data_IF_916152107520
#
_entry.id   IF_916152107520
#
_cell.length_a   1.000
_cell.length_b   1.000
_cell.length_c   1.000
_cell.angle_alpha   90.00
_cell.angle_beta   90.00
_cell.angle_gamma   90.00
#
_symmetry.space_group_name_H-M   'P 1'
#
loop_
_entity.id
_entity.type
_entity.pdbx_description
1 polymer ?
#
# COMPACT_ATOMS: atom_id res chain seq x y z
N UNK A 1 3.74 2.48 15.42
CA UNK A 1 3.46 1.70 13.92
C UNK A 1 2.56 0.23 14.14
N UNK A 2 3.57 -0.39 15.34
CA UNK A 2 3.17 -2.00 15.90
C UNK A 2 1.02 -1.56 16.50
N UNK A 3 1.04 -1.17 16.76
CA UNK A 3 -0.27 -0.93 17.37
C UNK A 3 -1.44 -0.60 15.64
N UNK A 4 -1.07 0.36 15.05
CA UNK A 4 -1.29 0.97 13.63
C UNK A 4 -1.90 -0.32 13.06
N UNK A 5 -0.64 -1.56 12.74
CA UNK A 5 -0.90 -2.74 12.23
C UNK A 5 -1.87 -3.81 12.91
N UNK A 6 -1.70 -3.63 13.90
CA UNK A 6 -3.26 -4.75 14.96
C UNK A 6 -4.41 -4.26 14.84
N UNK A 7 -4.68 -2.97 14.75
CA UNK A 7 -5.99 -2.44 14.63
C UNK A 7 -6.53 -2.51 13.08
N UNK A 8 -5.42 -3.13 11.71
CA UNK A 8 -5.81 -2.91 10.83
C UNK A 8 -6.90 -3.59 10.55
N UNK A 9 -7.12 -4.93 11.12
CA UNK A 9 -7.77 -6.15 11.17
C UNK A 9 -9.09 -5.79 12.46
N UNK A 10 -9.16 -4.73 12.95
CA UNK A 10 -10.16 -4.43 13.79
C UNK A 10 -10.96 -3.03 13.77
N UNK A 11 -10.63 -2.69 12.43
CA UNK A 11 -11.47 -1.15 12.13
C UNK A 11 -12.80 -1.78 11.56
N UNK A 12 -13.60 -1.91 12.07
CA UNK A 12 -14.87 -1.57 11.84
C UNK A 12 -16.03 -0.91 10.93
N UNK A 13 -15.11 0.33 11.61
CA UNK A 13 -15.59 1.95 11.55
C UNK A 13 -14.55 2.33 10.42
N UNK A 14 -14.74 2.77 9.36
CA UNK A 14 -14.36 3.51 8.08
C UNK A 14 -13.32 4.57 8.51
N UNK A 15 -14.00 5.77 8.75
CA UNK A 15 -12.80 7.28 9.51
C UNK A 15 -11.80 6.49 10.51
N UNK A 16 -12.18 5.08 11.43
CA UNK A 16 -10.81 4.41 12.23
C UNK A 16 -9.99 4.03 11.16
N UNK A 17 -10.98 3.37 9.99
CA UNK A 17 -9.54 2.58 9.59
C UNK A 17 -8.98 3.74 8.24
N UNK A 18 -9.42 4.80 8.00
CA UNK A 18 -9.01 5.89 7.42
C UNK A 18 -7.52 6.44 8.20
N UNK A 19 -7.52 6.69 9.99
CA UNK A 19 -6.66 6.89 10.63
C UNK A 19 -5.55 6.41 10.65
N UNK A 20 -6.07 4.82 10.39
CA UNK A 20 -5.10 3.48 10.89
C UNK A 20 -3.48 3.88 8.80
N UNK A 21 -4.77 3.85 8.24
CA UNK A 21 -4.32 4.17 6.87
C UNK A 21 -3.16 5.09 6.73
N UNK A 22 -3.65 6.11 7.13
CA UNK A 22 -2.67 7.36 7.41
C UNK A 22 -1.56 7.36 8.16
N UNK A 23 -1.49 6.55 9.91
CA UNK A 23 -0.42 6.37 10.33
C UNK A 23 0.74 4.98 9.21
N UNK A 24 0.69 4.14 8.47
CA UNK A 24 0.71 3.33 7.37
C UNK A 24 1.35 3.67 6.57
N UNK A 25 0.96 4.77 5.91
CA UNK A 25 1.49 5.97 4.64
C UNK A 25 3.38 6.22 5.32
N UNK A 26 2.49 7.18 6.71
CA UNK A 26 3.88 7.48 7.20
C UNK A 26 4.86 6.19 7.73
N UNK A 27 4.47 5.59 7.89
CA UNK A 27 5.23 4.29 8.34
C UNK A 27 6.06 3.96 7.32
N UNK A 28 5.22 3.84 5.95
CA UNK A 28 6.07 3.30 4.21
C UNK A 28 6.94 4.49 4.37
N UNK A 29 6.43 5.65 3.95
CA UNK A 29 7.46 6.74 3.73
C UNK A 29 9.10 6.73 4.78
N UNK A 30 8.65 6.45 5.50
CA UNK A 30 9.93 5.97 6.85
C UNK A 30 10.88 4.85 6.48
N UNK A 31 10.20 3.92 6.15
CA UNK A 31 10.54 2.66 5.42
C UNK A 31 11.47 3.22 4.38
N UNK A 32 11.27 4.00 3.43
CA UNK A 32 11.92 3.96 2.30
C UNK A 32 12.99 5.27 2.63
N UNK A 33 13.49 5.77 4.01
CA UNK A 33 14.24 6.64 4.35
C UNK A 33 13.57 8.23 3.97
N UNK A 34 12.23 8.40 3.86
CA UNK A 34 12.07 9.36 3.13
C UNK A 34 11.32 10.36 4.45
N UNK A 35 11.48 11.88 4.32
CA UNK A 35 10.86 12.89 5.25
C UNK A 35 9.57 12.86 4.82
N UNK A 36 9.12 13.11 3.97
CA UNK A 36 7.19 13.25 3.31
C UNK A 36 6.61 11.99 4.34
N UNK A 37 5.79 12.63 4.53
CA UNK A 37 4.85 11.69 5.76
C UNK A 37 3.67 11.51 4.42
N UNK A 38 3.71 11.49 2.71
CA UNK A 38 2.94 11.72 1.86
C UNK A 38 4.14 10.75 0.98
N UNK A 39 3.04 9.43 0.88
CA UNK A 39 3.50 8.59 -0.26
C UNK A 39 3.54 8.67 -1.43
N UNK A 40 2.98 9.51 -2.10
CA UNK A 40 3.03 9.83 -3.67
C UNK A 40 4.12 11.05 -3.36
N UNK A 41 4.19 11.91 -2.68
CA UNK A 41 5.61 13.17 -2.81
C UNK A 41 6.70 11.87 -2.39
N UNK A 42 6.52 11.10 -1.73
CA UNK A 42 7.57 9.75 -1.26
C UNK A 42 8.28 9.23 -2.81
N UNK A 43 7.43 8.80 -3.56
CA UNK A 43 7.08 8.00 -4.73
C UNK A 43 7.93 8.77 -5.59
N UNK A 44 7.43 9.98 -5.78
CA UNK A 44 7.83 11.23 -7.03
C UNK A 44 9.07 11.80 -6.63
N UNK A 45 9.71 11.80 -5.62
CA UNK A 45 11.09 12.26 -5.21
C UNK A 45 12.10 11.22 -5.47
N UNK A 46 11.44 9.97 -4.84
CA UNK A 46 12.42 8.74 -5.18
C UNK A 46 12.17 8.28 -6.52
N UNK A 47 11.10 8.66 -7.33
CA UNK A 47 11.41 8.30 -8.66
C UNK A 47 12.23 9.54 -9.51
N UNK A 48 12.33 10.75 -8.85
CA UNK A 48 13.15 12.31 -9.67
C UNK A 48 14.50 11.45 -9.20
N UNK A 49 14.75 10.98 -8.29
CA UNK A 49 16.51 11.31 -7.77
C UNK A 49 16.93 9.71 -8.39
N UNK A 50 16.24 8.99 -9.18
CA UNK A 50 16.52 7.73 -9.95
C UNK A 50 16.59 8.16 -11.18
N UNK A 51 15.47 9.04 -11.71
CA UNK A 51 15.13 8.92 -13.29
C UNK A 51 15.75 10.15 -13.55
N UNK A 52 15.94 11.35 -12.94
CA UNK A 52 16.07 12.69 -13.54
C UNK A 52 17.50 12.68 -14.31
N UNK A 53 17.28 12.69 -15.81
CA UNK A 53 18.74 12.26 -16.42
C UNK A 53 18.38 14.00 -17.63
N UNK A 54 19.03 14.76 -17.83
CA UNK A 54 18.92 15.44 -19.37
C UNK A 54 19.25 14.04 -20.41
N UNK A 55 18.55 13.72 -21.15
CA UNK A 55 18.70 12.71 -22.70
C UNK A 55 18.01 11.16 -22.51
N UNK A 56 17.10 10.86 -23.32
CA UNK A 56 16.47 9.93 -23.46
C UNK A 56 17.10 8.73 -23.85
N UNK A 57 18.41 8.42 -24.18
CA UNK A 57 19.11 7.11 -24.14
C UNK A 57 19.54 6.92 -22.82
N UNK A 58 20.02 7.81 -21.74
CA UNK A 58 20.41 7.90 -20.45
C UNK A 58 19.10 7.26 -19.72
N UNK A 59 17.84 8.38 -19.60
CA UNK A 59 16.88 7.50 -19.09
C UNK A 59 16.42 6.22 -19.51
N UNK A 60 16.14 5.55 -20.70
CA UNK A 60 16.13 4.57 -21.24
C UNK A 60 17.25 3.43 -20.55
N UNK A 61 18.57 3.70 -20.41
CA UNK A 61 19.84 2.99 -19.79
C UNK A 61 19.08 2.83 -18.34
N UNK A 62 18.70 3.84 -17.64
CA UNK A 62 18.46 3.80 -15.70
C UNK A 62 17.31 3.00 -15.78
N UNK A 63 16.17 3.04 -16.68
CA UNK A 63 14.41 2.41 -16.87
C UNK A 63 15.37 0.98 -17.05
N UNK A 64 15.80 0.08 -17.53
CA UNK A 64 15.83 -0.77 -17.35
C UNK A 64 16.77 -1.30 -16.56
N UNK A 65 17.91 -0.62 -15.93
CA UNK A 65 18.63 -1.30 -15.31
C UNK A 65 18.00 -1.32 -13.39
N UNK A 66 17.12 -0.58 -13.53
CA UNK A 66 16.32 -0.05 -12.58
C UNK A 66 15.27 -1.04 -11.62
N UNK A 67 15.75 -1.47 -10.55
CA UNK A 67 15.00 -2.48 -9.31
C UNK A 67 13.51 -1.86 -9.06
N UNK A 68 12.72 -1.53 -9.92
CA UNK A 68 11.36 -0.94 -9.10
C UNK A 68 11.19 -1.47 -8.08
N UNK A 69 11.28 -2.10 -7.28
CA UNK A 69 11.04 -2.53 -5.95
C UNK A 69 11.80 -1.18 -4.76
N UNK A 70 12.45 -1.12 -5.32
CA UNK A 70 13.24 0.57 -4.71
C UNK A 70 12.53 1.51 -4.57
N UNK A 71 11.02 1.52 -5.26
CA UNK A 71 9.96 2.68 -5.20
C UNK A 71 9.17 2.80 -3.69
N UNK A 72 8.82 3.13 -3.18
CA UNK A 72 7.69 3.21 -2.24
C UNK A 72 6.61 2.91 -3.25
N UNK A 73 5.54 2.39 -3.12
CA UNK A 73 4.05 2.48 -3.69
C UNK A 73 3.76 3.49 -3.47
N UNK A 74 2.22 4.00 -4.83
CA UNK A 74 1.73 4.85 -4.73
C UNK A 74 1.11 4.61 -3.62
N UNK A 75 -0.17 5.57 -3.71
CA UNK A 75 -1.38 5.66 -2.53
C UNK A 75 -2.33 4.69 -2.78
N UNK A 76 -2.44 4.84 -4.24
CA UNK A 76 -3.23 3.59 -4.75
C UNK A 76 -3.30 2.86 -4.36
N UNK A 77 -1.73 2.27 -4.41
CA UNK A 77 -1.57 1.04 -4.30
C UNK A 77 -1.50 0.49 -3.10
N UNK A 78 -0.61 0.80 -2.26
CA UNK A 78 -0.70 0.91 -0.74
C UNK A 78 -1.90 0.71 -0.21
N UNK A 79 -3.27 1.68 -0.43
CA UNK A 79 -4.39 1.76 -0.16
C UNK A 79 -5.04 0.01 -0.35
N UNK A 80 -4.68 -0.26 -1.67
CA UNK A 80 -5.38 -1.85 -2.49
C UNK A 80 -4.24 -2.76 -1.66
N UNK A 81 -3.45 -2.72 -1.21
CA UNK A 81 -2.38 -3.90 -0.59
C UNK A 81 -3.42 -4.12 1.29
N UNK A 82 -3.46 -2.84 1.49
CA UNK A 82 -4.20 -2.34 2.69
C UNK A 82 -5.68 -3.23 3.12
N UNK A 83 -5.79 -2.90 2.41
CA UNK A 83 -8.08 -3.25 1.76
C UNK A 83 -7.64 -5.10 1.58
N UNK A 84 -6.60 -5.42 0.76
CA UNK A 84 -6.61 -7.06 1.10
C UNK A 84 -6.14 -7.89 2.18
N UNK A 85 -5.04 -6.91 2.63
CA UNK A 85 -4.46 -7.34 3.76
C UNK A 85 -6.02 -7.43 5.22
N UNK A 86 -6.58 -6.57 4.94
CA UNK A 86 -7.77 -6.16 5.95
C UNK A 86 -8.69 -7.12 5.37
N UNK A 87 -9.13 -7.67 4.20
CA UNK A 87 -10.14 -9.29 3.98
C UNK A 87 -9.27 -10.65 4.29
N UNK A 88 -8.27 -10.97 3.89
CA UNK A 88 -7.40 -11.76 4.55
C UNK A 88 -7.24 -12.38 5.52
N UNK A 89 -7.13 -10.83 6.48
CA UNK A 89 -6.97 -11.15 8.02
C UNK A 89 -8.42 -11.49 8.82
N UNK A 90 -9.44 -11.14 8.10
CA UNK A 90 -10.70 -11.18 8.63
C UNK A 90 -11.18 -12.82 8.81
N UNK A 91 -10.60 -13.46 7.49
CA UNK A 91 -10.96 -14.39 7.34
C UNK A 91 -10.39 -15.86 7.98
N UNK A 92 -8.80 -15.00 8.51
CA UNK A 92 -7.85 -16.09 9.41
C UNK A 92 -8.26 -15.91 10.20
N UNK A 93 -8.61 -15.00 10.94
CA UNK A 93 -8.77 -14.85 12.48
C UNK A 93 -10.17 -15.28 13.09
N UNK A 94 -11.70 -14.96 11.89
CA UNK A 94 -12.30 -16.03 12.41
C UNK A 94 -12.64 -17.33 11.35
N UNK A 95 -11.62 -17.97 11.21
CA UNK A 95 -11.48 -19.14 10.73
C UNK A 95 -12.14 -20.11 11.21
N UNK A 96 -12.97 -20.23 12.81
CA UNK A 96 -13.47 -21.41 13.78
C UNK A 96 -14.72 -20.79 13.38
N UNK A 97 -15.31 -19.72 12.41
CA UNK A 97 -16.41 -19.89 12.32
C UNK A 97 -17.02 -20.45 10.56
N UNK A 98 -18.20 -20.83 11.05
CA UNK A 98 -19.07 -21.46 9.57
C UNK A 98 -19.07 -20.51 8.42
N UNK A 99 -18.99 -19.25 8.71
CA UNK A 99 -18.74 -17.65 7.93
C UNK A 99 -17.87 -16.89 8.51
N UNK A 100 -16.67 -17.06 7.95
CA UNK A 100 -15.47 -16.25 9.00
C UNK A 100 -15.65 -14.87 7.82
N UNK A 101 -16.27 -14.31 7.05
CA UNK A 101 -16.38 -12.54 7.35
C UNK A 101 -17.36 -12.63 5.91
N UNK A 102 -18.02 -11.08 6.39
CA UNK A 102 -19.05 -10.31 5.82
C UNK A 102 -17.97 -9.46 4.71
N UNK A 103 -16.89 -9.45 4.68
CA UNK A 103 -16.46 -8.50 3.45
C UNK A 103 -16.71 -9.12 2.27
N UNK A 104 -16.78 -8.08 1.29
CA UNK A 104 -16.72 -8.83 -0.14
C UNK A 104 -14.99 -8.41 -0.96
N UNK A 105 -14.60 -9.67 -1.40
CA UNK A 105 -13.40 -9.00 -2.36
C UNK A 105 -13.33 -7.79 -2.71
N UNK A 106 -14.32 -7.17 -3.77
CA UNK A 106 -15.09 -6.00 -4.45
C UNK A 106 -14.57 -4.87 -3.80
N UNK A 107 -15.05 -4.68 -2.81
CA UNK A 107 -14.73 -3.64 -1.69
C UNK A 107 -13.27 -3.93 -0.98
N UNK A 108 -12.83 -4.42 -0.80
CA UNK A 108 -11.39 -4.87 -0.28
C UNK A 108 -10.52 -5.23 -1.12
N UNK A 109 -10.69 -4.41 -2.58
CA UNK A 109 -9.18 -4.06 -3.53
C UNK A 109 -8.88 -5.09 -4.80
N UNK A 110 -9.93 -6.35 -4.32
CA UNK A 110 -10.08 -7.30 -5.75
C UNK A 110 -11.04 -6.36 -6.38
N UNK A 111 -11.07 -7.05 -7.83
CA UNK A 111 -11.66 -7.33 -9.20
C UNK A 111 -12.21 -8.65 -9.23
N UNK A 112 -13.68 -8.93 -9.89
CA UNK A 112 -13.92 -9.78 -10.31
C UNK A 112 -14.00 -9.70 -11.74
N UNK A 113 -12.79 -10.83 -12.27
CA UNK A 113 -13.14 -11.33 -13.48
C UNK A 113 -14.11 -12.04 -13.79
N UNK A 114 -15.02 -11.82 -14.93
CA UNK A 114 -16.01 -12.59 -15.27
C UNK A 114 -15.46 -13.38 -16.61
N UNK A 115 -15.39 -14.87 -16.18
CA UNK A 115 -15.18 -16.20 -17.09
C UNK A 115 -15.58 -16.39 -18.62
#
# INVERSE_FOLDING_TARGET
YQKAFAALSNAEIVEKQKEIISILEKFVCQMYGMKSENINDAHYEKFLATYKTSGTKVFMKKLISYDSSNLPPCQRELQQQLLRTIYITNIWRNSHLKEPTVLTPEDDGWNLIDD
#
